data_IF_917360274515
#
_entry.id   IF_917360274515
#
_cell.length_a   1.000
_cell.length_b   1.000
_cell.length_c   1.000
_cell.angle_alpha   90.00
_cell.angle_beta   90.00
_cell.angle_gamma   90.00
#
_symmetry.space_group_name_H-M   'P 1'
#
loop_
_entity.id
_entity.type
_entity.pdbx_description
1 polymer ?
#
# COMPACT_ATOMS: atom_id res chain seq x y z
N UNK A 1 18.81 12.86 7.27
CA UNK A 1 17.76 11.86 6.98
C UNK A 1 17.07 11.00 5.58
N UNK A 2 17.62 11.82 4.49
CA UNK A 2 17.41 11.66 3.28
C UNK A 2 18.21 10.15 2.68
N UNK A 3 17.96 9.15 3.39
CA UNK A 3 19.28 8.47 3.10
C UNK A 3 18.31 6.85 2.07
N UNK A 4 18.24 6.59 1.67
CA UNK A 4 17.89 5.19 0.54
C UNK A 4 17.57 3.98 1.98
N UNK A 5 19.08 3.86 3.10
CA UNK A 5 18.83 3.07 3.83
C UNK A 5 17.83 3.20 5.23
N UNK A 6 17.94 4.76 5.08
CA UNK A 6 16.56 4.99 6.46
C UNK A 6 15.32 4.38 5.89
N UNK A 7 14.99 4.42 4.58
CA UNK A 7 13.69 3.73 4.02
C UNK A 7 13.78 2.73 3.69
N UNK A 8 14.50 1.81 4.02
CA UNK A 8 14.83 -0.02 3.95
C UNK A 8 14.59 -0.36 5.50
N UNK A 9 15.67 -0.03 5.82
CA UNK A 9 15.51 -0.28 7.45
C UNK A 9 13.87 0.14 7.92
N UNK A 10 13.25 0.79 7.53
CA UNK A 10 12.01 1.18 8.60
C UNK A 10 11.38 0.44 8.16
N UNK A 11 11.05 0.18 6.66
CA UNK A 11 9.95 -0.48 5.80
C UNK A 11 10.19 -1.99 6.04
N UNK A 12 11.94 -2.88 6.58
CA UNK A 12 11.68 -3.97 6.50
C UNK A 12 11.16 -3.79 8.27
N UNK A 13 11.80 -3.52 9.42
CA UNK A 13 11.12 -3.15 10.71
C UNK A 13 9.77 -3.64 10.74
N UNK A 14 8.77 -2.59 9.96
CA UNK A 14 7.25 -2.11 9.71
C UNK A 14 6.61 -3.64 8.95
N UNK A 15 7.41 -4.01 8.12
CA UNK A 15 7.07 -5.59 7.67
C UNK A 15 7.28 -6.95 9.04
N UNK A 16 8.46 -7.09 9.53
CA UNK A 16 8.55 -7.36 10.65
C UNK A 16 7.33 -7.21 11.79
N UNK A 17 7.37 -6.29 11.74
CA UNK A 17 6.30 -5.79 13.13
C UNK A 17 4.64 -6.56 12.42
N UNK A 18 4.47 -5.44 11.30
CA UNK A 18 2.73 -6.34 11.13
C UNK A 18 2.65 -8.21 10.87
N UNK A 19 4.40 -8.70 10.55
CA UNK A 19 4.11 -10.15 10.21
C UNK A 19 3.99 -10.84 11.40
N UNK A 20 4.55 -9.99 12.70
CA UNK A 20 4.83 -10.64 14.01
C UNK A 20 3.40 -10.65 14.60
N UNK A 21 2.09 -9.50 14.10
CA UNK A 21 1.16 -8.97 15.02
C UNK A 21 0.07 -10.43 14.33
N UNK A 22 -0.03 -10.51 12.87
CA UNK A 22 -0.55 -11.58 12.27
C UNK A 22 -0.42 -12.45 12.46
N UNK A 23 0.93 -12.78 13.13
CA UNK A 23 1.15 -14.73 13.53
C UNK A 23 0.21 -14.71 14.81
N UNK A 24 0.64 -13.75 15.72
CA UNK A 24 0.08 -13.54 17.30
C UNK A 24 -1.36 -13.54 17.08
N UNK A 25 -2.24 -12.89 16.31
CA UNK A 25 -3.89 -13.45 15.85
C UNK A 25 -4.00 -14.63 15.68
N UNK A 26 -3.09 -15.18 15.21
CA UNK A 26 -3.35 -16.78 14.37
C UNK A 26 -3.29 -17.85 15.36
N UNK A 27 -2.39 -17.13 15.96
CA UNK A 27 -1.52 -18.33 17.21
C UNK A 27 -3.06 -18.04 18.30
N UNK A 28 -3.56 -16.70 18.72
CA UNK A 28 -4.00 -16.72 19.63
C UNK A 28 -5.88 -17.05 19.07
N UNK A 29 -5.84 -17.28 18.27
CA UNK A 29 -6.87 -17.66 17.38
C UNK A 29 -8.09 -16.20 17.28
N UNK A 30 -7.43 -15.37 17.74
CA UNK A 30 -8.16 -13.60 17.65
C UNK A 30 -8.60 -13.35 16.37
N UNK A 31 -9.32 -11.95 16.50
CA UNK A 31 -9.83 -11.41 14.74
C UNK A 31 -8.78 -10.35 15.22
N UNK A 32 -7.94 -10.46 13.39
CA UNK A 32 -6.87 -9.85 13.13
C UNK A 32 -7.21 -8.10 13.12
N UNK A 33 -6.48 -7.15 13.99
CA UNK A 33 -6.87 -5.84 14.50
C UNK A 33 -6.54 -5.24 13.03
N UNK A 34 -7.97 -4.45 12.31
CA UNK A 34 -7.31 -3.54 10.90
C UNK A 34 -6.16 -3.07 11.10
N UNK A 35 -5.96 -2.25 12.23
CA UNK A 35 -4.09 -1.46 12.07
C UNK A 35 -3.17 -2.48 11.73
N UNK A 36 -3.51 -3.51 11.80
CA UNK A 36 -2.31 -4.39 10.77
C UNK A 36 -2.13 -4.54 9.29
N UNK A 37 -3.07 -4.13 9.17
CA UNK A 37 -3.42 -3.81 7.14
C UNK A 37 -2.28 -2.31 7.25
N UNK A 38 -3.17 -1.38 8.24
CA UNK A 38 -2.02 -0.33 7.34
C UNK A 38 -0.89 -0.37 7.51
N UNK A 39 -0.29 -0.68 9.21
CA UNK A 39 1.30 -0.75 9.05
C UNK A 39 1.95 -1.86 7.91
N UNK A 40 1.13 -3.00 7.51
CA UNK A 40 1.40 -3.55 6.33
C UNK A 40 1.52 -2.29 5.26
N UNK A 41 0.79 -1.74 4.69
CA UNK A 41 0.35 -1.34 4.06
C UNK A 41 1.68 -0.20 3.69
N UNK A 42 2.12 0.54 4.92
CA UNK A 42 3.06 1.88 5.03
C UNK A 42 4.19 0.94 5.04
N UNK A 43 4.84 -0.15 5.15
CA UNK A 43 5.90 -0.71 5.23
C UNK A 43 6.45 -0.59 3.61
N UNK A 44 4.98 -1.12 2.37
CA UNK A 44 4.91 -1.64 1.28
C UNK A 44 5.48 -0.30 0.59
N UNK A 45 4.51 0.81 1.41
CA UNK A 45 5.25 2.15 0.70
C UNK A 45 6.72 2.20 1.24
N UNK A 46 7.09 2.42 2.21
CA UNK A 46 8.34 2.72 2.91
C UNK A 46 9.69 1.68 1.87
N UNK A 47 9.36 0.62 1.42
CA UNK A 47 10.31 -0.20 0.61
C UNK A 47 10.25 0.55 -0.50
N UNK A 48 9.15 0.79 -1.24
CA UNK A 48 8.95 1.12 -2.29
C UNK A 48 9.31 2.45 -2.38
N UNK A 49 9.35 3.70 -1.86
CA UNK A 49 10.24 4.45 -1.68
C UNK A 49 11.69 4.20 -1.28
N UNK A 50 12.02 3.72 -0.42
CA UNK A 50 13.69 3.22 -0.87
C UNK A 50 14.24 2.65 -2.23
N UNK A 51 13.17 1.68 -3.19
CA UNK A 51 14.19 1.37 -4.58
C UNK A 51 13.82 2.77 -5.47
N UNK A 52 12.41 3.57 -4.86
CA UNK A 52 12.64 5.10 -5.91
C UNK A 52 13.63 6.16 -5.94
N UNK A 53 14.13 6.30 -4.57
CA UNK A 53 15.07 6.86 -3.84
C UNK A 53 16.34 7.61 -4.79
N UNK A 54 16.72 6.99 -5.33
CA UNK A 54 18.12 6.89 -6.95
C UNK A 54 17.33 8.41 -7.49
N UNK A 55 16.18 7.72 -8.08
CA UNK A 55 15.58 8.05 -9.42
C UNK A 55 14.87 9.60 -8.86
N UNK A 56 14.17 9.63 -8.00
CA UNK A 56 13.52 10.66 -7.21
C UNK A 56 14.42 11.94 -6.82
N UNK A 57 15.42 11.69 -6.74
CA UNK A 57 16.37 12.70 -6.24
C UNK A 57 17.35 13.55 -7.30
N UNK A 58 16.88 12.63 -8.30
CA UNK A 58 18.08 13.15 -9.57
C UNK A 58 16.87 14.73 -10.81
N UNK A 59 15.80 14.54 -9.59
CA UNK A 59 14.63 15.51 -9.78
C UNK A 59 14.48 16.28 -11.77
N UNK A 60 14.70 15.08 -12.73
CA UNK A 60 14.22 14.65 -13.96
C UNK A 60 13.29 14.80 -14.83
N UNK A 61 13.05 15.03 -15.49
CA UNK A 61 11.25 14.94 -16.41
C UNK A 61 10.72 13.45 -16.40
N UNK A 62 11.77 12.21 -16.41
CA UNK A 62 11.15 11.11 -16.18
C UNK A 62 11.06 10.65 -15.12
N UNK A 63 11.24 11.29 -13.79
CA UNK A 63 10.31 11.66 -11.92
C UNK A 63 8.77 12.21 -12.52
N UNK A 64 8.57 13.16 -13.07
CA UNK A 64 7.30 13.82 -13.55
C UNK A 64 6.26 12.68 -14.19
N UNK A 65 7.25 12.53 -15.56
CA UNK A 65 6.19 10.90 -16.16
C UNK A 65 6.01 10.32 -15.08
N UNK A 66 6.62 8.78 -14.01
CA UNK A 66 6.14 8.49 -13.40
C UNK A 66 5.01 8.71 -12.28
N UNK A 67 5.32 9.84 -11.78
CA UNK A 67 4.33 10.08 -10.91
C UNK A 67 3.28 10.42 -11.50
N UNK A 68 2.87 11.51 -12.73
CA UNK A 68 1.87 11.66 -12.99
C UNK A 68 0.92 10.28 -13.81
N UNK A 69 1.51 9.51 -14.53
CA UNK A 69 1.33 8.19 -14.86
C UNK A 69 0.48 7.52 -13.89
N UNK A 70 1.30 7.35 -12.80
CA UNK A 70 1.55 6.55 -11.55
C UNK A 70 0.35 7.14 -10.72
N UNK A 71 -0.89 8.34 -10.76
CA UNK A 71 -1.34 8.63 -9.88
C UNK A 71 -2.88 8.45 -11.27
N UNK A 72 -2.14 8.36 -12.35
CA UNK A 72 -3.48 8.13 -13.42
C UNK A 72 -3.59 6.77 -13.51
N UNK A 73 -3.14 5.51 -13.44
CA UNK A 73 -2.99 4.37 -13.02
C UNK A 73 -3.41 3.76 -11.99
N UNK A 74 -3.24 4.57 -10.67
CA UNK A 74 -3.66 3.84 -9.24
C UNK A 74 -4.83 4.56 -9.30
N UNK A 75 -5.57 5.66 -10.01
CA UNK A 75 -6.82 6.36 -10.28
C UNK A 75 -7.59 5.11 -10.98
N UNK A 76 -7.69 4.73 -11.92
CA UNK A 76 -8.48 3.85 -12.35
C UNK A 76 -8.46 2.35 -11.60
N UNK A 77 -7.45 2.03 -11.13
CA UNK A 77 -7.47 0.63 -10.11
C UNK A 77 -8.01 1.08 -8.47
N UNK A 78 -8.24 1.91 -8.20
CA UNK A 78 -9.25 2.46 -7.11
C UNK A 78 -10.36 2.58 -7.83
N UNK A 79 -11.05 3.05 -8.79
CA UNK A 79 -11.75 3.16 -9.10
C UNK A 79 -12.86 1.67 -9.13
N UNK A 80 -11.95 0.86 -9.42
CA UNK A 80 -12.08 -0.73 -10.14
C UNK A 80 -12.75 -1.31 -8.39
N UNK A 81 -12.01 -0.61 -7.32
CA UNK A 81 -12.04 -1.49 -5.99
C UNK A 81 -13.31 -0.74 -5.72
N UNK A 82 -13.71 0.25 -5.33
CA UNK A 82 -14.82 0.52 -5.64
C UNK A 82 -16.02 0.37 -6.01
N UNK A 83 -16.18 -0.32 -7.28
CA UNK A 83 -16.97 -0.91 -7.94
C UNK A 83 -17.15 -2.31 -7.36
N UNK A 84 -16.42 -2.90 -6.98
CA UNK A 84 -16.36 -4.43 -6.82
C UNK A 84 -16.51 -4.18 -5.02
N UNK A 85 -16.24 -3.35 -4.33
CA UNK A 85 -16.81 -3.17 -2.99
C UNK A 85 -18.34 -2.85 -2.92
N UNK A 86 -18.89 -2.41 -3.54
CA UNK A 86 -20.75 -2.25 -3.98
C UNK A 86 -21.11 -3.14 -4.13
N UNK A 87 -19.95 -3.99 -5.36
CA UNK A 87 -21.18 -5.06 -5.71
C UNK A 87 -21.44 -6.44 -4.28
N UNK A 88 -20.06 -6.33 -3.62
CA UNK A 88 -19.86 -7.21 -2.47
C UNK A 88 -20.86 -7.02 -1.47
N UNK A 89 -21.05 -5.58 -1.08
CA UNK A 89 -21.67 -4.91 -0.02
C UNK A 89 -23.45 -5.07 -0.58
N UNK A 90 -23.37 -4.98 -1.45
CA UNK A 90 -25.06 -4.77 -2.11
C UNK A 90 -25.69 -6.36 -2.61
N UNK A 91 -24.68 -7.53 -2.83
CA UNK A 91 -25.38 -8.44 -2.67
C UNK A 91 -25.06 -9.48 -1.68
N UNK A 92 -24.96 -8.75 0.02
CA UNK A 92 -24.71 -9.04 1.15
C UNK A 92 -23.72 -10.56 1.30
N UNK A 93 -23.13 -10.65 0.38
CA UNK A 93 -21.98 -11.67 0.18
C UNK A 93 -20.73 -11.48 0.99
N UNK A 94 -20.63 -10.24 2.03
CA UNK A 94 -19.76 -9.68 2.99
C UNK A 94 -20.22 -8.90 3.70
N UNK A 95 -20.64 -9.50 5.41
CA UNK A 95 -21.16 -8.67 6.59
C UNK A 95 -19.77 -7.83 6.99
N UNK A 96 -19.48 -6.86 6.99
CA UNK A 96 -18.35 -6.06 6.87
C UNK A 96 -19.22 -4.32 7.61
N UNK A 97 -18.57 -3.54 8.81
CA UNK A 97 -18.70 -2.52 8.83
C UNK A 97 -18.29 -1.47 8.20
N UNK A 98 -18.91 -0.61 7.87
CA UNK A 98 -18.79 0.83 7.01
C UNK A 98 -17.23 0.93 7.41
N UNK A 99 -16.69 1.29 8.73
CA UNK A 99 -15.22 1.60 9.01
C UNK A 99 -14.43 0.31 8.86
N UNK A 100 -14.55 -0.74 8.64
CA UNK A 100 -14.16 -1.55 8.21
C UNK A 100 -13.44 -1.76 6.89
N UNK A 101 -14.70 -1.47 6.16
CA UNK A 101 -14.24 -1.31 4.38
C UNK A 101 -13.39 -0.04 4.22
N UNK A 102 -13.70 1.22 4.48
CA UNK A 102 -13.21 2.29 4.63
C UNK A 102 -11.38 1.77 5.24
N UNK A 103 -11.44 0.98 6.34
CA UNK A 103 -9.72 1.17 6.69
C UNK A 103 -9.11 -0.01 5.33
N UNK A 104 -9.65 -0.73 4.83
CA UNK A 104 -9.49 -1.94 3.93
C UNK A 104 -8.90 -1.10 3.02
N UNK A 105 -9.88 -0.04 2.27
CA UNK A 105 -9.75 0.71 1.17
C UNK A 105 -8.71 1.51 1.14
N UNK A 106 -8.21 2.14 2.70
CA UNK A 106 -6.99 3.27 2.72
C UNK A 106 -5.78 2.00 2.58
N UNK A 107 -5.73 0.78 3.24
CA UNK A 107 -4.46 0.26 2.62
C UNK A 107 -4.14 -0.26 1.81
N UNK A 108 -5.31 -0.46 1.27
CA UNK A 108 -5.25 -1.18 -0.27
C UNK A 108 -4.84 0.15 -1.07
N UNK A 109 -5.34 1.23 -1.06
CA UNK A 109 -4.92 2.59 -2.04
C UNK A 109 -3.34 3.10 -1.85
N UNK A 110 -3.03 2.86 -0.54
CA UNK A 110 -1.26 3.01 -0.32
C UNK A 110 -0.44 2.07 -1.12
N UNK A 111 -0.78 0.85 -1.01
CA UNK A 111 -0.38 -0.29 -1.51
C UNK A 111 -0.10 -0.17 -3.22
N UNK A 112 -1.50 0.24 -3.87
CA UNK A 112 -1.39 0.39 -5.31
C UNK A 112 -0.76 1.57 -5.94
N UNK A 113 -0.89 2.60 -5.12
CA UNK A 113 -0.54 3.97 -5.14
C UNK A 113 1.21 3.41 -5.24
N UNK A 114 1.82 3.26 -3.98
CA UNK A 114 3.31 2.75 -4.56
C UNK A 114 3.81 1.34 -5.25
N UNK A 115 3.16 0.45 -5.44
CA UNK A 115 3.08 -0.19 -6.94
C UNK A 115 2.99 -0.31 -7.85
N UNK A 116 2.13 1.18 -8.41
CA UNK A 116 2.23 1.36 -9.77
C UNK A 116 2.95 2.10 -10.07
N UNK A 117 3.96 3.00 -9.01
CA UNK A 117 5.38 3.55 -9.43
C UNK A 117 6.39 2.86 -9.16
N UNK A 118 6.46 1.58 -8.58
CA UNK A 118 7.58 0.80 -8.73
C UNK A 118 7.62 0.35 -10.26
N UNK A 119 5.72 -0.14 -10.35
CA UNK A 119 6.03 -0.86 -11.97
C UNK A 119 6.68 -0.04 -12.99
N UNK A 120 5.56 1.13 -12.91
CA UNK A 120 6.51 2.47 -14.04
C UNK A 120 7.99 3.04 -14.12
N UNK A 121 8.99 2.53 -12.72
CA UNK A 121 10.35 2.94 -12.78
C UNK A 121 11.17 1.44 -13.71
N UNK A 122 10.61 1.05 -13.66
CA UNK A 122 11.12 -0.29 -14.48
C UNK A 122 11.10 0.18 -15.96
N UNK A 123 9.75 0.81 -16.40
CA UNK A 123 9.65 1.20 -17.54
C UNK A 123 10.15 2.24 -18.06
N UNK A 124 10.01 3.29 -16.92
CA UNK A 124 10.60 4.69 -17.90
C UNK A 124 12.44 4.77 -17.11
#
# INVERSE_FOLDING_TARGET
>A
MQSRVGYLIIGFLLLCLSGYIFFDAIWAHSTVPLVTSHVFAVSVLLLSYSYLHPQFKKKDERMKIIREKGMHYSFLVLMLYFIIFVVLLSANIVSLTAIAVVQILISLTIITVALCMVILSKIY
#
